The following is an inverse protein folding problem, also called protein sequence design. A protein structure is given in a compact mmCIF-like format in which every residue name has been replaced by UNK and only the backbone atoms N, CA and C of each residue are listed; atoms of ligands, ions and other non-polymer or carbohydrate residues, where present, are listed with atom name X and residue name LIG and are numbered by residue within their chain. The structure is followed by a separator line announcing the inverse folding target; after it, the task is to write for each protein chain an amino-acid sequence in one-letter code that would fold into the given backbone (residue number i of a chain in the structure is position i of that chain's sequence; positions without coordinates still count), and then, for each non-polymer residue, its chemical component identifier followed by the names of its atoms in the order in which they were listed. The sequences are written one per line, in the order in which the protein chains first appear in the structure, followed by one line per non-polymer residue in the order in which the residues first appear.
data_IF_349906780283
#
_entry.id   IF_349906780283
#
_cell.length_a   1.000
_cell.length_b   1.000
_cell.length_c   1.000
_cell.angle_alpha   90.00
_cell.angle_beta   90.00
_cell.angle_gamma   90.00
#
_symmetry.space_group_name_H-M   'P 1'
#
loop_
_entity.id
_entity.type
_entity.pdbx_description
1 polymer ?
#
# COMPACT_ATOMS: atom_id res chain seq x y z
N UNK A 1 2.77 0.18 -9.02
CA UNK A 1 1.96 -1.09 -8.10
C UNK A 1 1.17 -0.44 -7.50
N UNK A 2 -0.12 -1.31 -7.51
CA UNK A 2 -2.01 -0.75 -7.15
C UNK A 2 -1.53 -0.88 -5.97
N UNK A 3 -2.24 0.41 -5.22
CA UNK A 3 -2.43 0.78 -3.51
C UNK A 3 -3.56 0.75 -3.08
N UNK A 4 -4.08 0.00 -2.11
CA UNK A 4 -5.07 0.43 -1.28
C UNK A 4 -4.82 0.91 -0.28
N UNK A 5 -6.04 1.54 0.29
CA UNK A 5 -5.73 2.57 1.58
C UNK A 5 -5.68 1.55 3.01
N UNK A 6 -5.86 1.90 3.81
CA UNK A 6 -6.85 1.31 5.17
C UNK A 6 -8.03 0.77 4.96
N UNK A 7 -8.89 0.97 4.65
CA UNK A 7 -10.18 0.94 4.53
C UNK A 7 -10.13 -0.06 3.19
N UNK A 8 -9.11 -0.16 2.61
CA UNK A 8 -9.40 -1.64 1.59
C UNK A 8 -9.60 -0.81 0.31
N UNK A 9 -9.87 0.43 -0.50
CA UNK A 9 -10.07 0.88 -1.02
C UNK A 9 -8.54 1.77 -2.27
N UNK A 10 -9.07 1.47 -3.87
CA UNK A 10 -7.73 1.33 -4.17
C UNK A 10 -7.85 3.34 -4.54
N UNK A 11 -6.23 3.48 -4.25
CA UNK A 11 -6.26 4.18 -4.22
C UNK A 11 -5.24 5.72 -5.39
N UNK A 12 -5.38 3.92 -6.18
CA UNK A 12 -4.44 3.92 -7.56
C UNK A 12 -3.54 3.11 -8.05
N UNK A 13 -3.00 3.06 -9.37
CA UNK A 13 -1.36 2.98 -9.27
C UNK A 13 -0.30 4.18 -9.14
N UNK A 14 0.86 3.91 -8.49
CA UNK A 14 2.10 4.63 -8.46
C UNK A 14 3.15 4.10 -8.04
N UNK A 15 4.20 4.85 -8.12
CA UNK A 15 5.64 4.17 -7.41
C UNK A 15 5.75 4.00 -6.51
N UNK A 16 6.90 2.88 -5.84
CA UNK A 16 6.62 2.81 -5.02
C UNK A 16 7.30 3.61 -3.82
N UNK A 17 7.99 4.42 -4.23
CA UNK A 17 7.95 5.51 -3.46
C UNK A 17 7.11 7.03 -3.02
N UNK A 18 6.30 7.13 -3.80
CA UNK A 18 4.93 7.24 -3.47
C UNK A 18 4.27 6.56 -2.77
N UNK A 19 4.58 5.59 -2.81
CA UNK A 19 3.14 4.26 -1.89
C UNK A 19 3.93 4.49 -0.13
N UNK A 20 5.47 4.13 -0.26
CA UNK A 20 6.01 4.85 1.17
C UNK A 20 5.77 5.85 1.63
N UNK A 21 5.57 7.13 1.12
CA UNK A 21 5.37 8.62 1.68
C UNK A 21 3.89 8.77 1.88
N UNK A 22 3.02 7.79 1.12
CA UNK A 22 1.83 8.07 1.81
C UNK A 22 1.77 6.73 2.87
N UNK A 23 2.19 5.82 3.42
CA UNK A 23 2.11 5.54 4.83
C UNK A 23 2.88 5.82 5.59
N UNK A 24 4.27 6.19 5.43
CA UNK A 24 4.71 7.38 6.23
C UNK A 24 3.72 8.67 6.53
N UNK A 25 3.22 9.25 5.89
CA UNK A 25 2.22 10.47 5.95
C UNK A 25 0.98 9.97 6.94
N UNK A 26 0.34 8.52 6.69
CA UNK A 26 -0.06 8.09 7.65
C UNK A 26 -0.04 7.58 8.92
N UNK A 27 1.38 7.46 9.13
CA UNK A 27 1.89 6.65 10.18
C UNK A 27 1.36 5.11 10.23
N UNK A 28 1.56 4.54 9.18
CA UNK A 28 1.04 3.49 8.69
C UNK A 28 2.19 2.74 7.80
N UNK A 29 1.80 1.40 7.68
CA UNK A 29 2.88 0.39 6.95
C UNK A 29 2.65 0.40 5.76
N UNK A 30 3.27 -0.07 4.31
CA UNK A 30 3.05 -0.50 3.35
C UNK A 30 3.20 -1.68 2.97
N UNK A 31 2.48 -2.54 3.06
CA UNK A 31 2.38 -4.03 2.82
C UNK A 31 2.20 -4.65 1.45
N UNK A 32 3.30 -5.46 1.19
CA UNK A 32 3.21 -5.81 -0.19
C UNK A 32 1.88 -7.26 -0.18
N UNK A 33 1.15 -7.10 -0.69
CA UNK A 33 -0.32 -8.32 -0.66
C UNK A 33 -0.63 -8.74 -1.91
N UNK A 34 -0.04 -8.58 -2.79
CA UNK A 34 0.31 -9.71 -3.89
C UNK A 34 1.39 -9.33 -4.82
N UNK A 35 2.62 -9.95 -4.64
CA UNK A 35 3.53 -9.42 -5.62
C UNK A 35 3.25 -10.26 -7.50
N UNK A 36 2.86 -11.10 -7.17
CA UNK A 36 2.71 -11.86 -8.78
C UNK A 36 1.46 -11.14 -9.18
N UNK A 37 0.80 -10.38 -9.06
CA UNK A 37 0.13 -8.92 -9.66
C UNK A 37 0.81 -8.51 -10.61
N UNK A 38 -0.15 -8.44 -11.98
CA UNK A 38 0.19 -6.85 -12.74
C UNK A 38 -0.30 -6.07 -12.84
N UNK A 39 0.17 -4.42 -12.33
CA UNK A 39 0.92 -4.51 -11.48
C UNK A 39 0.66 -4.93 -10.33
N UNK A 40 1.49 -5.18 -9.46
CA UNK A 40 1.99 -5.44 -8.00
C UNK A 40 0.90 -4.83 -6.88
N UNK A 41 0.51 -5.63 -5.98
CA UNK A 41 -1.01 -5.12 -4.87
C UNK A 41 -0.04 -4.94 -3.22
N UNK A 42 -0.05 -3.43 -2.86
CA UNK A 42 0.15 -3.04 -1.83
C UNK A 42 -1.62 -2.59 -1.24
N UNK A 43 -1.03 -2.84 0.41
CA UNK A 43 -1.99 -2.08 1.04
C UNK A 43 -1.15 -1.21 2.13
N UNK A 44 -1.90 -0.11 2.32
CA UNK A 44 -1.36 0.96 3.56
C UNK A 44 -1.95 0.53 4.92
N UNK A 45 -1.72 -0.09 5.52
CA UNK A 45 -1.99 -0.70 6.89
C UNK A 45 -1.26 -0.64 7.80
N UNK A 46 -1.67 -1.06 8.93
CA UNK A 46 -0.67 -1.33 10.52
C UNK A 46 -0.62 -2.25 10.40
N UNK A 47 1.00 -3.08 9.93
CA UNK A 47 1.46 -4.22 10.20
C UNK A 47 1.36 -5.09 11.26
N UNK A 48 1.20 -4.37 12.75
CA UNK A 48 1.19 -4.57 14.26
C UNK A 48 0.03 -5.36 14.49
N UNK A 49 -1.37 -5.00 13.53
CA UNK A 49 -2.86 -5.37 13.76
C UNK A 49 -2.96 -6.49 12.29
N UNK A 50 -1.98 -7.09 11.43
CA UNK A 50 -2.24 -7.55 10.17
C UNK A 50 -2.00 -8.53 10.06
#
# INVERSE_FOLDING_TARGET
MRVLDAEGQQIGVMPIEDAIRRAEEAGLDLIEVAASAEPPVCRIADLGKF
#
